data_IF_531266765566
#
_entry.id   IF_531266765566
#
_cell.length_a   1.000
_cell.length_b   1.000
_cell.length_c   1.000
_cell.angle_alpha   90.00
_cell.angle_beta   90.00
_cell.angle_gamma   90.00
#
_symmetry.space_group_name_H-M   'P 1'
#
loop_
_entity.id
_entity.type
_entity.pdbx_description
1 polymer ?
#
# COMPACT_ATOMS: atom_id res chain seq x y z
N UNK A 1 -0.78 -21.39 26.59
CA UNK A 1 0.60 -20.80 26.35
C UNK A 1 0.76 -19.30 25.67
N UNK A 2 1.64 -18.77 26.90
CA UNK A 2 1.82 -17.23 26.25
C UNK A 2 2.92 -16.99 25.02
N UNK A 3 4.04 -17.38 25.21
CA UNK A 3 4.65 -17.55 24.23
C UNK A 3 4.48 -17.83 22.90
N UNK A 4 4.55 -17.27 21.47
CA UNK A 4 4.25 -17.86 20.22
C UNK A 4 5.68 -17.75 19.23
N UNK A 5 7.26 -17.29 20.01
CA UNK A 5 8.53 -17.84 19.08
C UNK A 5 9.15 -18.08 19.83
N UNK A 6 9.75 -19.57 19.56
CA UNK A 6 10.66 -19.93 20.18
C UNK A 6 12.26 -20.42 19.94
N UNK A 7 12.98 -20.44 19.97
CA UNK A 7 14.48 -20.75 19.64
C UNK A 7 14.51 -21.66 19.21
N UNK A 8 14.44 -22.35 17.97
CA UNK A 8 14.21 -23.66 17.73
C UNK A 8 14.90 -23.73 16.26
N UNK A 9 15.82 -24.87 15.92
CA UNK A 9 16.41 -25.72 14.48
C UNK A 9 15.12 -25.00 13.50
N UNK A 10 15.85 -24.50 12.47
CA UNK A 10 15.01 -24.27 11.25
C UNK A 10 14.30 -22.97 11.43
N UNK A 11 13.83 -22.27 12.54
CA UNK A 11 13.10 -20.87 12.63
C UNK A 11 14.09 -20.04 11.89
N UNK A 12 13.35 -19.26 10.84
CA UNK A 12 13.70 -18.10 10.20
C UNK A 12 14.02 -16.45 11.05
N UNK A 13 15.09 -15.85 11.34
CA UNK A 13 15.25 -14.69 11.73
C UNK A 13 15.64 -13.84 10.98
N UNK A 14 15.05 -12.28 11.63
CA UNK A 14 15.31 -10.73 10.99
C UNK A 14 16.60 -10.23 11.49
N UNK A 15 18.01 -9.97 10.87
CA UNK A 15 19.21 -9.86 11.31
C UNK A 15 18.58 -7.80 11.74
N UNK A 16 18.73 -7.59 12.90
CA UNK A 16 18.58 -5.81 13.17
C UNK A 16 19.42 -5.19 13.02
N UNK A 17 20.67 -5.79 13.27
CA UNK A 17 22.25 -4.61 13.37
C UNK A 17 23.13 -5.68 13.27
N UNK A 18 24.23 -4.75 13.26
CA UNK A 18 25.14 -5.88 12.96
C UNK A 18 25.59 -5.96 11.27
N UNK A 19 26.59 -6.79 10.44
CA UNK A 19 26.97 -6.49 9.71
C UNK A 19 26.57 -7.38 8.34
N UNK A 20 25.50 -7.58 8.91
CA UNK A 20 24.38 -8.41 8.26
C UNK A 20 22.85 -7.79 8.24
N UNK A 21 22.99 -6.77 9.14
CA UNK A 21 21.38 -5.95 9.05
C UNK A 21 20.93 -6.19 7.78
N UNK A 22 19.31 -6.12 8.38
CA UNK A 22 18.41 -6.31 6.98
C UNK A 22 18.31 -7.81 6.53
N UNK A 23 18.87 -8.58 6.47
CA UNK A 23 19.12 -9.87 6.08
C UNK A 23 18.31 -10.72 6.86
N UNK A 24 17.60 -11.61 6.20
CA UNK A 24 17.13 -13.60 7.29
C UNK A 24 18.02 -14.30 6.85
N UNK A 25 18.17 -15.26 8.10
CA UNK A 25 18.43 -16.13 8.24
C UNK A 25 17.62 -17.50 8.82
N UNK A 26 18.49 -18.72 8.43
CA UNK A 26 17.38 -19.85 9.54
C UNK A 26 18.93 -19.99 10.83
N UNK A 27 18.39 -20.67 11.80
CA UNK A 27 18.96 -20.56 13.35
C UNK A 27 19.12 -22.63 12.26
N UNK A 28 20.22 -23.28 12.28
CA UNK A 28 20.51 -24.27 12.32
C UNK A 28 20.73 -24.93 13.44
N UNK A 29 21.32 -24.67 14.27
CA UNK A 29 21.36 -24.99 15.61
C UNK A 29 21.64 -24.26 16.91
N UNK A 30 21.71 -24.74 17.87
CA UNK A 30 22.26 -23.26 19.17
C UNK A 30 23.28 -23.57 19.91
N UNK A 31 24.20 -23.14 19.80
CA UNK A 31 25.51 -23.08 20.33
C UNK A 31 25.53 -23.00 21.98
N UNK A 32 24.75 -21.89 22.43
CA UNK A 32 24.93 -21.57 24.14
C UNK A 32 23.75 -20.80 24.41
N UNK A 33 23.12 -20.54 25.30
CA UNK A 33 22.55 -19.50 25.72
C UNK A 33 21.82 -18.17 25.14
N UNK A 34 22.80 -17.67 24.63
CA UNK A 34 23.38 -16.19 23.78
C UNK A 34 23.62 -16.55 22.58
N UNK A 35 24.23 -17.68 21.88
CA UNK A 35 24.36 -17.74 20.60
C UNK A 35 23.89 -18.75 19.86
N UNK A 36 23.56 -18.52 18.38
CA UNK A 36 23.44 -19.73 17.66
C UNK A 36 24.16 -19.50 16.39
N UNK A 37 24.50 -21.25 16.07
CA UNK A 37 24.39 -21.46 14.49
C UNK A 37 23.37 -21.08 13.61
N UNK A 38 24.00 -19.78 12.25
CA UNK A 38 22.69 -19.55 11.80
C UNK A 38 23.33 -19.69 10.42
N UNK A 39 22.98 -19.85 9.15
CA UNK A 39 23.04 -19.87 7.91
C UNK A 39 22.06 -19.26 6.88
N UNK A 40 22.53 -18.30 5.81
CA UNK A 40 21.59 -17.61 4.73
C UNK A 40 21.97 -17.63 3.27
N UNK A 41 21.85 -19.14 3.08
CA UNK A 41 21.93 -19.47 1.74
C UNK A 41 21.28 -18.61 0.53
N UNK A 42 20.27 -18.26 0.56
CA UNK A 42 19.69 -17.47 -0.25
C UNK A 42 18.97 -15.81 0.35
N UNK A 43 19.98 -15.19 0.89
CA UNK A 43 20.01 -14.23 1.36
C UNK A 43 21.50 -13.51 1.61
N UNK A 44 22.78 -14.15 1.40
CA UNK A 44 23.74 -13.66 1.52
C UNK A 44 24.61 -13.91 2.40
N UNK A 45 23.84 -14.64 3.90
CA UNK A 45 24.66 -14.60 4.63
C UNK A 45 25.38 -16.05 4.87
N UNK A 46 26.85 -16.39 4.91
CA UNK A 46 27.79 -17.86 5.24
C UNK A 46 27.53 -17.87 6.57
N UNK A 47 27.46 -19.32 6.67
CA UNK A 47 27.39 -20.36 7.76
C UNK A 47 28.70 -19.42 8.82
N UNK A 48 28.09 -19.25 9.92
CA UNK A 48 28.58 -18.35 11.10
C UNK A 48 27.97 -18.49 12.29
N UNK A 49 28.53 -18.54 14.00
CA UNK A 49 27.89 -18.43 14.96
C UNK A 49 27.76 -16.36 14.66
N UNK A 50 25.88 -16.47 15.91
CA UNK A 50 25.64 -15.89 15.85
C UNK A 50 24.97 -15.03 17.26
N UNK A 51 25.09 -14.22 17.41
CA UNK A 51 24.09 -14.03 18.99
C UNK A 51 22.43 -13.76 18.71
N UNK A 52 21.75 -14.16 19.34
CA UNK A 52 20.48 -14.15 19.80
C UNK A 52 20.13 -12.16 20.04
N UNK A 53 20.82 -11.77 20.55
CA UNK A 53 20.85 -10.08 20.83
C UNK A 53 20.67 -9.29 19.26
N UNK A 54 21.39 -9.77 18.15
CA UNK A 54 21.09 -8.88 17.07
C UNK A 54 19.91 -9.95 16.05
N UNK A 55 19.33 -10.71 16.02
CA UNK A 55 18.24 -11.36 15.44
C UNK A 55 16.90 -10.81 16.12
N UNK A 56 15.45 -11.30 15.49
CA UNK A 56 14.24 -11.11 15.60
C UNK A 56 13.35 -12.18 14.96
N UNK A 57 13.03 -13.52 15.50
CA UNK A 57 12.19 -14.53 15.53
C UNK A 57 11.16 -13.95 14.54
N UNK A 58 11.17 -14.74 13.38
CA UNK A 58 9.96 -14.87 12.67
C UNK A 58 9.25 -15.60 13.04
N UNK A 59 8.03 -15.40 12.33
CA UNK A 59 7.04 -16.33 12.56
C UNK A 59 6.96 -17.65 11.77
N UNK A 60 7.67 -17.84 10.71
CA UNK A 60 8.64 -18.85 9.94
C UNK A 60 9.61 -19.64 10.31
N UNK A 61 9.42 -20.89 10.16
CA UNK A 61 10.20 -22.30 10.29
C UNK A 61 10.16 -22.99 9.14
N UNK A 62 11.51 -23.45 8.88
CA UNK A 62 11.98 -25.00 7.93
C UNK A 62 12.41 -26.23 8.67
N UNK A 63 11.87 -27.34 8.31
CA UNK A 63 11.93 -28.26 8.36
C UNK A 63 12.72 -28.97 7.95
N UNK A 64 13.88 -29.26 8.82
CA UNK A 64 14.93 -29.82 8.59
C UNK A 64 15.61 -30.00 9.50
N UNK A 65 16.73 -31.53 9.65
CA UNK A 65 17.08 -31.41 11.05
C UNK A 65 18.21 -31.05 11.47
N UNK A 66 18.98 -31.05 12.85
CA UNK A 66 19.78 -30.20 13.42
C UNK A 66 20.98 -30.48 12.80
N UNK A 67 22.00 -29.19 12.54
CA UNK A 67 23.32 -29.28 12.09
C UNK A 67 23.15 -30.12 10.94
N UNK A 68 22.03 -29.57 10.16
CA UNK A 68 22.15 -30.02 8.45
C UNK A 68 23.10 -29.38 7.45
N UNK A 69 23.80 -29.57 6.17
CA UNK A 69 24.83 -28.77 5.50
C UNK A 69 23.90 -27.93 4.79
N UNK A 70 24.43 -27.21 3.83
CA UNK A 70 23.89 -25.91 3.51
C UNK A 70 23.18 -25.73 2.29
N UNK A 71 23.02 -27.39 1.56
CA UNK A 71 22.80 -28.06 0.62
C UNK A 71 21.05 -27.90 0.61
N UNK A 72 20.97 -29.03 2.14
CA UNK A 72 19.39 -28.79 2.70
C UNK A 72 18.95 -27.49 2.84
N UNK A 73 19.20 -27.05 3.84
CA UNK A 73 18.95 -25.20 4.01
C UNK A 73 18.23 -24.70 3.17
N UNK A 74 19.34 -24.46 1.92
CA UNK A 74 18.63 -24.00 0.97
C UNK A 74 17.73 -24.81 -0.03
N UNK A 75 17.61 -25.64 0.17
CA UNK A 75 16.76 -26.61 -0.57
C UNK A 75 15.37 -26.66 -0.13
N UNK A 76 15.31 -26.50 1.22
CA UNK A 76 14.10 -26.13 2.61
C UNK A 76 13.78 -25.02 2.05
N UNK A 77 14.37 -23.74 1.96
CA UNK A 77 14.37 -22.23 2.04
C UNK A 77 13.44 -21.87 0.66
N UNK A 78 13.91 -22.45 -0.36
CA UNK A 78 13.62 -22.11 -1.66
C UNK A 78 11.95 -22.69 -2.15
N UNK A 79 11.94 -24.14 -1.59
CA UNK A 79 10.95 -25.28 -1.34
C UNK A 79 9.61 -24.03 -0.25
N UNK A 80 9.86 -23.86 0.35
CA UNK A 80 8.99 -23.00 1.29
C UNK A 80 8.70 -21.53 1.05
N UNK A 81 9.35 -20.93 -0.44
CA UNK A 81 9.43 -19.71 -0.87
C UNK A 81 9.40 -18.68 -0.04
N UNK A 82 10.48 -18.85 1.33
CA UNK A 82 10.49 -17.34 2.09
C UNK A 82 10.78 -16.31 1.84
N UNK A 83 11.62 -16.19 1.37
CA UNK A 83 11.57 -14.52 0.41
C UNK A 83 10.62 -13.87 -0.18
N UNK A 84 9.72 -14.66 -1.00
CA UNK A 84 8.13 -14.37 -1.45
C UNK A 84 7.28 -14.11 0.15
N UNK A 85 7.24 -14.87 0.70
CA UNK A 85 6.62 -14.73 1.99
C UNK A 85 6.81 -14.05 2.78
N UNK A 86 8.00 -13.70 2.75
CA UNK A 86 8.14 -12.73 3.59
C UNK A 86 8.33 -11.15 2.77
N UNK A 87 8.56 -10.96 2.01
CA UNK A 87 8.11 -9.88 1.11
C UNK A 87 6.62 -9.69 0.73
N UNK A 88 5.37 -10.83 1.12
CA UNK A 88 4.37 -10.11 1.33
C UNK A 88 3.49 -9.73 2.94
N UNK A 89 4.95 -10.11 3.17
CA UNK A 89 4.65 -9.81 4.66
C UNK A 89 3.99 -8.28 4.88
N UNK A 90 3.13 -7.65 6.72
CA UNK A 90 2.93 -6.31 7.19
C UNK A 90 4.40 -5.92 7.63
N UNK A 91 5.56 -6.46 7.72
CA UNK A 91 6.88 -6.17 8.33
C UNK A 91 7.66 -6.12 7.27
N UNK A 92 7.84 -6.56 6.33
CA UNK A 92 9.13 -6.15 5.05
C UNK A 92 8.39 -5.10 4.44
N UNK A 93 7.09 -4.90 4.45
CA UNK A 93 6.23 -3.88 3.33
C UNK A 93 6.80 -2.47 4.23
N UNK A 94 6.56 -2.78 5.74
CA UNK A 94 7.34 -1.68 6.82
C UNK A 94 8.41 -0.81 6.66
N UNK A 95 9.23 -1.94 6.18
CA UNK A 95 11.00 -1.64 6.64
C UNK A 95 11.16 -1.28 4.95
N UNK A 96 10.57 -1.34 4.00
CA UNK A 96 10.44 -0.95 2.66
C UNK A 96 10.13 0.25 2.17
N UNK A 97 9.06 0.58 3.03
CA UNK A 97 8.44 1.54 3.14
C UNK A 97 9.29 3.10 3.62
N UNK A 98 9.94 2.59 5.18
CA UNK A 98 11.11 3.43 5.60
C UNK A 98 12.05 3.71 4.59
N UNK A 99 12.65 2.43 4.20
CA UNK A 99 13.73 2.57 2.72
C UNK A 99 13.29 4.11 1.99
N UNK A 100 12.30 3.72 0.88
CA UNK A 100 11.56 4.55 0.05
C UNK A 100 11.03 6.18 0.58
N UNK A 101 10.97 5.85 2.25
CA UNK A 101 10.61 7.71 2.66
C UNK A 101 11.89 8.01 2.99
N UNK A 102 13.33 7.33 3.15
CA UNK A 102 14.60 7.41 3.57
C UNK A 102 14.85 8.20 1.80
N UNK A 103 14.93 7.23 0.77
CA UNK A 103 15.29 7.45 -0.47
C UNK A 103 14.14 8.69 -1.48
N UNK A 104 13.66 9.59 -0.97
CA UNK A 104 12.59 10.54 -1.16
C UNK A 104 13.17 11.67 -1.62
N UNK A 105 13.09 12.06 -2.91
CA UNK A 105 13.57 13.39 -3.35
C UNK A 105 12.67 14.37 -2.92
N UNK A 106 13.17 15.57 -2.83
CA UNK A 106 12.53 16.98 -2.25
C UNK A 106 10.84 17.49 -3.21
N UNK A 107 11.64 17.04 -4.61
CA UNK A 107 9.73 17.17 -5.61
C UNK A 107 9.29 16.20 -4.98
N UNK A 108 9.56 14.92 -4.77
CA UNK A 108 8.52 13.64 -3.81
C UNK A 108 8.12 14.25 -2.69
N UNK A 109 8.99 14.52 -2.03
CA UNK A 109 8.15 15.76 -0.64
C UNK A 109 7.00 16.62 -1.11
N UNK A 110 7.01 17.42 -2.12
CA UNK A 110 6.60 18.18 -2.47
C UNK A 110 4.60 17.66 -3.26
N UNK A 111 5.26 16.51 -4.41
CA UNK A 111 3.62 15.80 -4.60
C UNK A 111 3.34 15.17 -3.90
N UNK A 112 4.37 14.66 -2.47
CA UNK A 112 3.07 13.72 -1.32
C UNK A 112 2.44 14.91 -0.34
N UNK A 113 3.07 16.41 -0.09
CA UNK A 113 2.62 17.14 0.36
C UNK A 113 1.16 17.73 0.01
N UNK A 114 1.07 17.78 -1.23
CA UNK A 114 0.21 18.20 -1.83
C UNK A 114 -0.92 17.11 -2.01
N UNK A 115 -1.04 15.76 -1.86
CA UNK A 115 -1.57 14.68 -2.27
C UNK A 115 -2.58 14.75 -0.54
N UNK A 116 -1.50 14.93 0.21
CA UNK A 116 -1.41 14.46 1.54
C UNK A 116 -2.86 15.91 2.21
N UNK A 117 -2.30 16.81 1.85
CA UNK A 117 -3.26 18.37 1.85
C UNK A 117 -4.80 17.98 1.47
N UNK A 118 -4.85 17.57 -0.06
CA UNK A 118 -6.21 17.06 -0.32
C UNK A 118 -6.95 16.16 0.64
N UNK A 119 -6.15 15.09 0.56
CA UNK A 119 -6.89 13.69 0.89
C UNK A 119 -7.03 14.26 2.63
N UNK A 120 -6.59 14.88 3.22
CA UNK A 120 -6.82 15.26 4.84
C UNK A 120 -7.94 15.85 5.05
N UNK A 121 -8.56 17.03 3.73
CA UNK A 121 -9.74 18.15 3.77
C UNK A 121 -10.44 16.94 3.16
N UNK A 122 -10.84 15.63 2.59
CA UNK A 122 -11.93 15.14 2.51
C UNK A 122 -11.92 14.51 3.75
N UNK A 123 -11.09 13.71 4.52
CA UNK A 123 -11.59 12.84 5.82
C UNK A 123 -11.63 13.69 6.67
N UNK A 124 -11.25 15.19 6.88
CA UNK A 124 -12.20 16.23 7.81
C UNK A 124 -13.25 16.21 7.53
N UNK A 125 -14.16 16.39 6.54
CA UNK A 125 -15.04 16.62 6.16
C UNK A 125 -16.12 15.94 6.17
N UNK A 126 -15.57 14.23 5.98
CA UNK A 126 -16.52 13.40 5.88
C UNK A 126 -16.73 13.01 7.55
N UNK A 127 -15.20 12.82 8.43
CA UNK A 127 -15.50 12.51 10.16
C UNK A 127 -16.50 13.39 10.39
N UNK A 128 -16.67 15.10 10.19
CA UNK A 128 -17.55 15.88 10.43
C UNK A 128 -18.56 15.94 10.63
N UNK A 129 -19.42 15.23 8.97
CA UNK A 129 -20.17 14.45 8.91
C UNK A 129 -21.00 13.37 9.92
N UNK A 130 -20.36 12.13 9.83
CA UNK A 130 -20.31 11.10 10.84
C UNK A 130 -20.53 11.76 12.32
N UNK A 131 -19.87 12.52 12.31
CA UNK A 131 -20.12 12.72 13.96
C UNK A 131 -20.89 13.54 14.46
N UNK A 132 -21.90 14.37 13.35
CA UNK A 132 -23.01 15.09 12.98
C UNK A 132 -24.31 14.23 13.25
N UNK A 133 -23.71 13.37 12.59
CA UNK A 133 -24.98 12.61 12.53
C UNK A 133 -25.25 11.00 13.87
N UNK A 134 -24.24 11.01 14.07
CA UNK A 134 -23.51 10.64 15.79
C UNK A 134 -24.48 11.31 17.04
N UNK A 135 -24.09 12.29 17.08
CA UNK A 135 -24.74 13.04 18.19
C UNK A 135 -26.38 13.63 17.79
N UNK A 136 -26.73 13.61 16.13
CA UNK A 136 -27.89 13.50 15.96
C UNK A 136 -28.79 12.52 16.16
N UNK A 137 -27.97 11.33 16.73
CA UNK A 137 -28.91 9.93 17.02
C UNK A 137 -28.63 9.81 18.76
N UNK A 138 -27.30 10.54 19.34
CA UNK A 138 -27.57 10.02 20.86
C UNK A 138 -28.36 11.64 21.57
N UNK A 139 -29.00 12.11 21.00
CA UNK A 139 -29.67 13.53 21.54
C UNK A 139 -31.08 12.59 21.89
N UNK A 140 -31.82 12.26 22.54
CA UNK A 140 -33.39 12.41 22.83
C UNK A 140 -33.79 13.53 22.22
N UNK A 141 -35.06 13.09 21.17
CA UNK A 141 -35.95 14.17 20.55
C UNK A 141 -36.62 14.69 22.05
N UNK A 142 -36.36 16.04 21.91
CA UNK A 142 -37.25 17.36 22.32
C UNK A 142 -37.24 18.36 21.49
N UNK A 143 -38.58 19.35 21.11
CA UNK A 143 -38.55 20.33 20.66
C UNK A 143 -38.73 19.79 18.73
N UNK A 144 -39.91 19.82 18.80
CA UNK A 144 -40.62 19.25 17.37
C UNK A 144 -42.11 19.42 17.41
N UNK A 145 -42.15 20.39 18.18
CA UNK A 145 -44.05 20.85 18.29
C UNK A 145 -44.20 22.72 18.91
N UNK A 146 -45.10 23.06 18.40
CA UNK A 146 -45.01 24.22 18.39
C UNK A 146 -44.85 25.76 17.76
N UNK A 147 -44.66 25.65 16.36
CA UNK A 147 -44.69 26.62 15.32
C UNK A 147 -45.06 25.99 13.95
N UNK A 148 -46.87 25.83 14.13
CA UNK A 148 -47.31 25.41 13.06
C UNK A 148 -49.15 26.45 12.91
N UNK A 149 -49.52 26.90 14.04
CA UNK A 149 -50.77 27.06 14.65
C UNK A 149 -51.12 28.07 14.46
N UNK A 150 -50.16 29.33 14.71
CA UNK A 150 -50.32 30.65 14.46
C UNK A 150 -50.63 31.81 13.75
N UNK A 151 -50.94 31.29 12.11
CA UNK A 151 -50.87 31.87 11.04
C UNK A 151 -51.91 31.43 10.26
N UNK A 152 -53.30 30.99 10.65
CA UNK A 152 -54.19 31.05 9.92
C UNK A 152 -55.60 31.37 10.34
N UNK A 153 -55.68 32.56 11.37
CA UNK A 153 -56.79 33.59 11.80
C UNK A 153 -56.46 35.15 11.21
N UNK A 154 -56.52 35.49 10.07
CA UNK A 154 -56.65 36.80 9.68
C UNK A 154 -56.99 36.78 7.77
N UNK A 155 -57.28 37.44 7.71
CA UNK A 155 -57.84 37.94 5.97
C UNK A 155 -58.19 36.86 5.20
N UNK A 156 -59.45 36.47 5.73
CA UNK A 156 -60.57 36.46 4.34
C UNK A 156 -60.96 37.51 3.43
N UNK A 157 -60.72 38.32 2.51
CA UNK A 157 -61.08 38.71 1.50
C UNK A 157 -59.70 38.58 0.24
N UNK A 158 -61.44 38.96 -1.26
CA UNK A 158 -60.88 39.23 -2.26
C UNK A 158 -62.11 40.22 -3.04
N UNK A 159 -61.30 41.13 -4.03
CA UNK A 159 -61.59 40.88 -5.07
C UNK A 159 -60.63 41.47 -6.27
N UNK A 160 -60.82 41.15 -7.69
CA UNK A 160 -60.18 40.93 -9.06
C UNK A 160 -60.03 42.33 -10.06
N UNK A 161 -59.37 42.28 -10.84
CA UNK A 161 -59.14 42.53 -11.88
C UNK A 161 -58.25 42.99 -12.70
N UNK A 162 -58.16 42.73 -14.25
CA UNK A 162 -57.46 42.74 -15.59
C UNK A 162 -55.80 43.26 -15.85
N UNK A 163 -54.87 42.40 -16.14
CA UNK A 163 -54.95 42.90 -17.95
C UNK A 163 -53.49 43.85 -17.93
N UNK A 164 -52.88 43.58 -18.88
CA UNK A 164 -52.90 43.30 -20.21
C UNK A 164 -51.51 43.11 -20.76
N UNK A 165 -51.46 42.37 -21.79
CA UNK A 165 -50.26 42.50 -22.94
C UNK A 165 -48.94 41.90 -22.80
N UNK A 166 -47.85 41.60 -23.74
CA UNK A 166 -48.34 41.30 -25.02
C UNK A 166 -47.10 40.00 -25.23
N UNK A 167 -47.18 39.90 -26.54
CA UNK A 167 -46.25 38.68 -27.34
C UNK A 167 -44.52 38.70 -27.80
N UNK A 168 -43.28 38.05 -27.61
CA UNK A 168 -43.88 36.87 -28.82
C UNK A 168 -43.23 35.80 -28.83
N UNK A 169 -43.44 34.70 -29.92
CA UNK A 169 -42.50 33.11 -29.61
C UNK A 169 -41.44 32.82 -30.95
N UNK A 170 -40.73 32.08 -31.11
CA UNK A 170 -40.04 31.36 -32.20
C UNK A 170 -38.79 30.52 -31.36
N UNK A 171 -38.84 28.83 -31.32
CA UNK A 171 -39.51 28.39 -32.52
C UNK A 171 -38.62 28.11 -33.45
N UNK A 172 -37.88 27.76 -34.44
CA UNK A 172 -38.13 25.54 -34.43
C UNK A 172 -36.67 25.03 -35.24
N UNK A 173 -36.23 23.74 -35.05
CA UNK A 173 -37.02 22.45 -34.20
C UNK A 173 -35.60 21.58 -34.88
N UNK A 174 -35.52 20.21 -34.03
CA UNK A 174 -34.97 18.82 -34.22
C UNK A 174 -35.69 18.02 -35.42
N UNK A 175 -35.05 17.14 -35.70
CA UNK A 175 -33.46 16.22 -35.79
C UNK A 175 -32.19 15.95 -36.53
N UNK A 176 -31.44 15.16 -36.83
CA UNK A 176 -30.72 14.83 -37.73
C UNK A 176 -29.49 13.74 -37.11
N UNK A 177 -29.21 12.32 -37.24
CA UNK A 177 -28.14 11.50 -36.99
C UNK A 177 -27.09 11.33 -37.84
N UNK A 178 -25.89 11.77 -37.25
CA UNK A 178 -24.40 10.91 -37.61
C UNK A 178 -23.54 10.75 -36.08
N UNK A 179 -22.85 9.64 -36.29
CA UNK A 179 -21.59 9.34 -35.12
C UNK A 179 -20.40 9.82 -35.77
N UNK A 180 -19.48 10.60 -34.61
CA UNK A 180 -18.04 10.98 -34.73
C UNK A 180 -17.15 9.92 -34.72
N UNK A 181 -16.34 9.23 -35.18
CA UNK A 181 -15.23 8.20 -34.37
C UNK A 181 -14.38 8.80 -33.76
N UNK A 182 -13.97 7.32 -33.31
CA UNK A 182 -13.31 7.50 -31.87
C UNK A 182 -11.56 7.75 -32.39
N UNK A 183 -10.93 9.27 -32.21
CA UNK A 183 -9.47 9.01 -32.18
C UNK A 183 -8.68 8.80 -31.08
N UNK A 184 -7.89 7.75 -31.29
CA UNK A 184 -7.08 6.82 -30.12
C UNK A 184 -5.97 7.70 -30.09
N UNK A 185 -4.82 7.89 -28.99
CA UNK A 185 -3.57 8.86 -28.92
C UNK A 185 -2.32 7.82 -29.72
N UNK A 186 -1.45 8.16 -30.63
CA UNK A 186 -1.02 7.69 -31.54
C UNK A 186 0.56 7.05 -30.38
N UNK A 187 0.84 5.72 -31.01
CA UNK A 187 1.52 4.96 -30.33
C UNK A 187 2.95 4.63 -31.08
N UNK A 188 3.67 5.27 -30.22
CA UNK A 188 5.66 5.29 -30.85
C UNK A 188 5.87 3.99 -31.03
N UNK A 189 6.02 3.35 -31.81
CA UNK A 189 7.14 2.42 -31.98
C UNK A 189 8.34 2.36 -31.23
N UNK A 190 8.95 1.51 -31.33
CA UNK A 190 10.05 1.48 -30.85
C UNK A 190 11.45 0.89 -32.08
N UNK A 191 11.87 1.75 -32.11
CA UNK A 191 13.09 1.87 -33.15
C UNK A 191 14.14 0.63 -32.89
N UNK A 192 13.81 -0.52 -33.99
CA UNK A 192 15.14 -1.58 -34.14
C UNK A 192 16.55 -1.27 -34.29
N UNK A 193 16.76 -1.28 -33.45
CA UNK A 193 18.71 -1.60 -33.57
C UNK A 193 19.31 -2.67 -33.95
N UNK A 194 19.98 -2.84 -34.99
CA UNK A 194 20.21 -4.02 -35.68
C UNK A 194 21.23 -4.04 -34.74
N UNK A 195 21.79 -5.90 -34.73
CA UNK A 195 23.04 -6.46 -34.23
C UNK A 195 24.35 -5.65 -34.27
N UNK A 196 25.00 -5.42 -33.38
CA UNK A 196 26.60 -5.13 -33.59
C UNK A 196 26.72 -6.07 -33.80
N UNK A 197 28.05 -6.51 -34.35
CA UNK A 197 28.69 -7.51 -35.23
C UNK A 197 30.10 -7.90 -34.10
N UNK A 198 30.33 -8.73 -33.56
CA UNK A 198 31.54 -9.11 -32.31
C UNK A 198 32.76 -9.07 -33.36
N UNK A 199 33.41 -8.00 -33.65
CA UNK A 199 34.91 -8.11 -33.59
C UNK A 199 35.57 -9.08 -32.82
N UNK A 200 36.14 -10.02 -33.63
CA UNK A 200 36.58 -11.15 -32.98
C UNK A 200 38.13 -10.18 -32.30
N UNK A 201 38.43 -10.41 -31.27
CA UNK A 201 39.95 -10.16 -30.67
C UNK A 201 41.12 -11.24 -31.33
N UNK A 202 42.32 -10.45 -31.72
CA UNK A 202 43.24 -11.66 -32.57
C UNK A 202 43.56 -11.98 -30.80
N UNK A 203 44.43 -12.90 -31.27
CA UNK A 203 45.39 -13.66 -30.33
C UNK A 203 46.61 -13.54 -30.64
N UNK A 204 47.10 -12.91 -29.66
CA UNK A 204 48.55 -12.50 -29.68
C UNK A 204 49.44 -14.00 -29.24
N UNK A 205 50.06 -14.24 -30.32
CA UNK A 205 51.38 -15.93 -29.65
C UNK A 205 52.59 -14.89 -29.41
N UNK A 206 52.83 -15.26 -27.83
CA UNK A 206 54.42 -14.71 -27.52
C UNK A 206 53.85 -15.43 -25.82
#
# INVERSE_FOLDING_TARGET
MVFKRYVEIGRVAYISFGPHAGKLVAIVDVIDQNRALVDGPCSGVRRQAMPFKCMQLTDFVLKFPHSARQKYVRAAWEKEKINTKWKATRWAKKIEARERKAKMTDFDRYKVMKAKKMRNRIIKHEVKKLQKASTQKGSPKKGATQKALASKVSAKKIPAKKAEGQKAQKGQKAPGQKAPAKKGPAQKGPAQKGPAQKAAAPKAKK
#
